data_IF_133104227720
#
_entry.id   IF_133104227720
#
_cell.length_a   1.000
_cell.length_b   1.000
_cell.length_c   1.000
_cell.angle_alpha   90.00
_cell.angle_beta   90.00
_cell.angle_gamma   90.00
#
_symmetry.space_group_name_H-M   'P 1'
#
loop_
_entity.id
_entity.type
_entity.pdbx_description
1 polymer ?
#
# COMPACT_ATOMS: atom_id res chain seq x y z
N UNK A 1 -4.99 -11.90 8.10
CA UNK A 1 -6.12 -11.39 6.74
C UNK A 1 -5.13 -11.90 5.83
N UNK A 2 -6.12 -12.05 4.82
CA UNK A 2 -5.70 -12.02 3.56
C UNK A 2 -6.32 -10.47 2.83
N UNK A 3 -5.00 -9.98 2.17
CA UNK A 3 -5.29 -8.99 1.43
C UNK A 3 -5.42 -8.76 0.13
N UNK A 4 -5.52 -10.20 0.04
CA UNK A 4 -5.38 -10.51 -1.73
C UNK A 4 -6.90 -10.79 -2.02
N UNK A 5 -7.67 -9.13 -2.67
CA UNK A 5 -9.15 -9.32 -2.78
C UNK A 5 -9.28 -9.13 -4.43
N UNK A 6 -10.01 -9.57 -4.65
CA UNK A 6 -10.51 -9.00 -6.18
C UNK A 6 -10.82 -7.58 -6.41
N UNK A 7 -10.19 -6.48 -6.54
CA UNK A 7 -10.44 -5.52 -6.73
C UNK A 7 -11.37 -4.80 -7.85
N UNK A 8 -12.50 -4.00 -7.89
CA UNK A 8 -12.91 -3.90 -9.03
C UNK A 8 -12.43 -2.80 -10.12
N UNK A 9 -11.08 -2.13 -9.57
CA UNK A 9 -10.19 -0.99 -9.89
C UNK A 9 -9.12 -1.26 -9.48
N UNK A 10 -8.27 -1.72 -10.12
CA UNK A 10 -6.87 -1.86 -9.61
C UNK A 10 -5.99 -0.94 -8.76
N UNK A 11 -6.68 0.03 -8.89
CA UNK A 11 -6.82 2.01 -8.42
C UNK A 11 -6.82 1.74 -7.28
N UNK A 12 -7.91 0.98 -6.55
CA UNK A 12 -7.86 1.15 -5.24
C UNK A 12 -7.31 0.32 -4.36
N UNK A 13 -6.61 -0.80 -5.08
CA UNK A 13 -5.32 -1.43 -4.47
C UNK A 13 -3.90 -1.15 -4.49
N UNK A 14 -3.37 -0.37 -5.40
CA UNK A 14 -2.62 0.43 -5.87
C UNK A 14 -2.61 1.36 -4.37
N UNK A 15 -3.73 2.30 -4.23
CA UNK A 15 -4.47 3.14 -3.35
C UNK A 15 -3.90 2.74 -2.04
N UNK A 16 -4.09 1.51 -1.66
CA UNK A 16 -4.13 0.64 -0.62
C UNK A 16 -2.76 0.66 -0.41
N UNK A 17 -1.66 0.09 -0.83
CA UNK A 17 -0.78 -0.20 -0.68
C UNK A 17 0.10 0.93 -0.61
N UNK A 18 0.17 2.28 -1.45
CA UNK A 18 0.17 3.47 -1.12
C UNK A 18 -0.03 4.07 0.31
N UNK A 19 -0.97 3.98 1.26
CA UNK A 19 -1.55 4.37 2.14
C UNK A 19 -0.55 3.28 2.99
N UNK A 20 -0.66 1.98 2.93
CA UNK A 20 0.75 1.39 3.75
C UNK A 20 2.03 1.87 3.95
N UNK A 21 2.32 2.16 2.68
CA UNK A 21 4.06 2.67 2.51
C UNK A 21 4.11 3.76 3.20
N UNK A 22 3.06 4.60 3.36
CA UNK A 22 2.72 6.20 3.77
C UNK A 22 2.86 6.36 5.37
N UNK A 23 2.41 5.24 5.76
CA UNK A 23 2.00 4.89 7.41
C UNK A 23 3.75 4.11 8.01
N UNK A 24 4.13 3.61 6.86
CA UNK A 24 6.08 2.80 7.12
C UNK A 24 6.48 3.34 7.29
N UNK A 25 6.30 4.40 6.69
CA UNK A 25 7.61 6.03 6.15
C UNK A 25 8.12 6.70 7.43
N UNK A 26 7.20 7.12 8.45
CA UNK A 26 7.81 7.40 9.90
C UNK A 26 8.73 6.27 10.47
N UNK A 27 8.88 5.12 10.32
CA UNK A 27 9.84 4.30 10.57
C UNK A 27 10.87 3.78 9.73
N UNK A 28 10.93 4.56 8.54
CA UNK A 28 12.06 4.97 7.94
C UNK A 28 13.38 6.06 8.73
N UNK A 29 14.67 5.42 9.21
CA UNK A 29 15.42 6.36 9.34
C UNK A 29 16.78 6.38 8.74
N UNK A 30 16.61 5.83 7.37
CA UNK A 30 18.04 5.98 6.50
C UNK A 30 17.51 7.04 6.10
N UNK A 31 18.99 8.11 5.02
CA UNK A 31 19.25 9.23 4.17
C UNK A 31 18.51 8.97 3.12
N UNK A 32 18.18 7.92 2.27
CA UNK A 32 17.48 8.23 1.09
C UNK A 32 15.84 8.24 1.64
N UNK A 33 14.86 9.30 2.49
CA UNK A 33 13.97 9.47 2.49
C UNK A 33 13.37 10.11 1.47
N UNK A 34 13.44 10.79 0.47
CA UNK A 34 13.43 11.85 -0.90
C UNK A 34 12.63 10.45 -1.68
N UNK A 35 13.41 9.29 -1.83
CA UNK A 35 13.72 8.17 -2.63
C UNK A 35 12.25 7.65 -1.99
N UNK A 36 12.22 7.56 -1.38
CA UNK A 36 10.58 6.57 -0.60
C UNK A 36 9.54 7.48 -0.85
N UNK A 37 9.71 8.89 -0.15
CA UNK A 37 8.66 10.00 -0.98
C UNK A 37 8.35 9.76 -2.31
N UNK A 38 8.97 10.08 -3.64
CA UNK A 38 8.75 9.78 -4.58
C UNK A 38 8.21 8.23 -4.88
N UNK A 39 8.99 7.74 -4.82
CA UNK A 39 8.05 6.34 -5.27
C UNK A 39 6.13 6.40 -4.71
N UNK A 40 6.21 6.25 -3.25
CA UNK A 40 4.76 6.71 -2.54
C UNK A 40 3.79 7.98 -3.22
N UNK A 41 4.45 8.38 -3.74
CA UNK A 41 3.80 9.79 -4.70
C UNK A 41 3.66 9.10 -6.24
N UNK A 42 4.28 8.04 -6.63
CA UNK A 42 3.81 8.01 -8.11
C UNK A 42 2.82 6.95 -7.98
N UNK A 43 2.61 5.63 -6.27
CA UNK A 43 1.66 5.34 -6.22
C UNK A 43 0.72 5.81 -5.93
N UNK A 44 0.64 6.72 -5.03
CA UNK A 44 -0.63 7.89 -5.30
C UNK A 44 -1.20 8.48 -5.86
N UNK A 45 -0.60 8.89 -7.03
CA UNK A 45 -0.84 9.61 -8.43
C UNK A 45 -1.85 8.39 -9.01
N UNK A 46 -1.27 6.82 -9.31
CA UNK A 46 -1.62 6.05 -10.06
C UNK A 46 -3.06 5.88 -9.47
N UNK A 47 -3.08 5.83 -8.23
CA UNK A 47 -4.75 5.59 -7.37
C UNK A 47 -5.72 6.55 -7.58
N UNK A 48 -4.99 7.72 -8.08
CA UNK A 48 -5.86 8.95 -8.76
C UNK A 48 -6.05 9.10 -10.08
N UNK A 49 -5.57 7.96 -10.76
CA UNK A 49 -5.92 8.03 -12.00
C UNK A 49 -5.53 8.68 -13.08
N UNK A 50 -4.13 9.13 -12.60
CA UNK A 50 -2.92 10.22 -12.82
C UNK A 50 -1.78 9.30 -14.06
N UNK A 51 -1.92 9.56 -15.21
CA UNK A 51 -0.78 8.87 -16.14
C UNK A 51 0.37 9.21 -15.79
N UNK A 52 1.28 7.95 -15.37
CA UNK A 52 2.29 7.66 -14.55
C UNK A 52 3.53 7.95 -15.54
N UNK A 53 4.31 8.24 -16.05
CA UNK A 53 5.53 8.12 -17.10
C UNK A 53 6.15 6.62 -16.22
N UNK A 54 6.67 5.30 -17.32
CA UNK A 54 7.14 4.58 -16.78
C UNK A 54 7.89 4.20 -16.21
N UNK A 55 8.99 4.99 -17.36
CA UNK A 55 10.54 5.66 -16.86
C UNK A 55 10.97 5.88 -15.84
N UNK A 56 9.78 6.95 -15.00
CA UNK A 56 9.85 7.58 -13.88
C UNK A 56 9.51 6.93 -12.69
N UNK A 57 8.47 5.99 -13.00
CA UNK A 57 8.02 4.57 -12.03
C UNK A 57 9.22 3.65 -12.10
N UNK A 58 9.91 3.50 -13.01
CA UNK A 58 10.96 2.67 -12.61
C UNK A 58 12.48 3.17 -11.98
N UNK A 59 12.83 4.15 -11.91
CA UNK A 59 13.84 4.53 -11.55
C UNK A 59 13.04 4.80 -10.04
N UNK A 60 12.20 5.43 -9.86
CA UNK A 60 11.85 5.84 -8.20
C UNK A 60 11.44 4.26 -7.21
N UNK A 61 11.12 3.45 -8.22
CA UNK A 61 11.29 1.94 -7.60
C UNK A 61 12.69 1.51 -6.87
N UNK A 62 13.43 1.46 -8.04
CA UNK A 62 14.71 0.97 -8.16
C UNK A 62 15.77 2.32 -7.28
N UNK A 63 14.83 3.42 -6.75
CA UNK A 63 15.48 3.99 -5.44
C UNK A 63 15.29 3.62 -4.56
N UNK A 64 14.26 3.29 -4.19
CA UNK A 64 13.77 2.94 -2.62
C UNK A 64 14.03 1.41 -2.69
N UNK A 65 14.15 0.29 -3.70
CA UNK A 65 14.90 -0.99 -3.41
C UNK A 65 16.06 -0.93 -3.04
N UNK A 66 17.09 0.19 -3.74
CA UNK A 66 18.40 0.34 -3.02
C UNK A 66 18.38 0.91 -1.95
N UNK A 67 17.51 1.68 -1.34
CA UNK A 67 17.46 2.45 0.03
C UNK A 67 17.05 1.07 0.86
N UNK A 68 16.37 0.31 0.97
CA UNK A 68 16.27 -1.11 1.56
C UNK A 68 17.29 -1.61 1.67
N UNK A 69 18.39 -1.72 0.64
CA UNK A 69 19.76 -2.39 0.99
C UNK A 69 20.86 -1.90 1.16
N UNK A 70 20.26 -0.44 1.26
CA UNK A 70 21.58 0.28 1.83
C UNK A 70 22.02 0.52 3.12
N UNK A 71 20.93 -0.04 4.26
CA UNK A 71 21.27 -0.67 5.26
C UNK A 71 22.11 -1.57 5.78
N UNK A 72 22.03 -2.50 4.31
CA UNK A 72 22.94 -3.97 4.86
C UNK A 72 24.45 -3.85 4.18
N UNK A 73 24.46 -2.54 3.68
CA UNK A 73 26.28 -2.46 3.35
C UNK A 73 26.90 -1.44 4.03
N UNK A 74 26.58 -1.36 5.29
CA UNK A 74 27.52 0.47 5.86
C UNK A 74 28.07 -0.02 7.31
N UNK A 75 27.91 -1.72 7.25
CA UNK A 75 28.27 -2.02 8.86
C UNK A 75 29.19 -3.50 8.72
N UNK A 76 30.43 -3.31 9.24
CA UNK A 76 31.13 -4.64 9.32
C UNK A 76 30.56 -5.87 10.28
N UNK A 77 29.35 -5.86 10.11
CA UNK A 77 28.55 -6.54 10.84
C UNK A 77 27.85 -7.90 10.21
N UNK A 78 26.90 -8.68 10.75
CA UNK A 78 25.83 -9.02 10.05
C UNK A 78 24.95 -8.30 9.28
N UNK A 79 24.53 -8.77 7.87
CA UNK A 79 24.21 -8.14 7.40
C UNK A 79 22.89 -7.77 8.08
N UNK A 80 22.58 -6.56 7.95
CA UNK A 80 21.44 -5.70 8.64
C UNK A 80 20.46 -5.95 7.80
N UNK A 81 19.25 -6.58 8.49
CA UNK A 81 18.04 -6.71 7.62
C UNK A 81 17.52 -5.39 6.77
N UNK A 82 17.01 -5.51 5.28
CA UNK A 82 17.05 -4.89 4.73
C UNK A 82 15.74 -3.93 5.44
N UNK A 83 15.57 -2.31 5.08
CA UNK A 83 15.28 -1.65 5.54
C UNK A 83 13.24 -2.08 5.19
N UNK A 84 12.56 -2.35 5.95
CA UNK A 84 11.23 -2.51 5.80
C UNK A 84 10.30 -1.62 5.32
N UNK A 85 10.67 -0.44 5.45
CA UNK A 85 9.76 0.76 5.34
C UNK A 85 9.68 1.66 3.59
N UNK A 86 11.48 1.00 3.72
CA UNK A 86 11.83 1.17 2.28
C UNK A 86 11.33 -0.12 1.19
N UNK A 87 11.14 -1.09 2.23
CA UNK A 87 10.60 -2.26 0.72
C UNK A 87 9.00 -1.78 0.39
N UNK A 88 8.52 -1.44 1.87
CA UNK A 88 7.14 -1.15 1.54
C UNK A 88 6.80 -0.09 0.18
N UNK A 89 7.50 1.02 0.25
CA UNK A 89 7.62 2.17 -0.52
C UNK A 89 7.56 1.10 -2.30
N UNK A 90 8.95 0.68 -2.52
CA UNK A 90 9.38 -0.26 -3.20
C UNK A 90 8.36 -0.77 -3.96
N UNK A 91 7.26 -1.44 -3.14
CA UNK A 91 6.28 -2.82 -3.66
C UNK A 91 5.28 -1.83 -4.11
N UNK A 92 4.82 -0.85 -3.18
CA UNK A 92 3.84 0.12 -3.47
C UNK A 92 4.19 0.88 -5.17
N UNK A 93 5.37 1.19 -4.84
CA UNK A 93 5.43 1.83 -6.64
C UNK A 93 5.82 0.78 -7.43
N UNK A 94 5.99 -0.31 -7.58
CA UNK A 94 5.93 -1.73 -8.38
C UNK A 94 4.59 -1.83 -8.71
N UNK A 95 3.53 -1.71 -7.74
CA UNK A 95 2.08 -1.92 -8.32
C UNK A 95 1.75 -0.78 -9.20
N UNK A 96 2.43 0.23 -9.22
CA UNK A 96 2.11 1.35 -10.81
C UNK A 96 1.59 0.39 -12.08
N UNK A 97 3.04 -0.44 -12.28
CA UNK A 97 3.55 -1.21 -13.26
C UNK A 97 2.93 -2.31 -13.72
N UNK A 98 2.32 -3.28 -13.08
CA UNK A 98 2.16 -4.69 -12.81
C UNK A 98 0.61 -4.86 -13.53
N UNK A 99 0.60 -6.13 -13.86
CA UNK A 99 -0.75 -6.95 -14.14
C UNK A 99 -1.87 -7.16 -13.09
N UNK A 100 -2.74 -7.00 -13.29
CA UNK A 100 -3.69 -6.70 -12.14
C UNK A 100 -3.64 -8.38 -10.90
N UNK A 101 -3.23 -9.12 -11.31
CA UNK A 101 -2.97 -10.12 -10.55
C UNK A 101 -1.74 -10.08 -9.60
N UNK A 102 -0.50 -9.75 -10.55
CA UNK A 102 0.78 -9.09 -9.82
C UNK A 102 0.43 -7.97 -8.47
N UNK A 103 -0.49 -7.43 -9.31
CA UNK A 103 -0.85 -5.60 -8.34
C UNK A 103 -1.30 -5.95 -7.02
N UNK A 104 -2.71 -7.09 -6.31
CA UNK A 104 -3.05 -7.52 -5.89
C UNK A 104 -1.41 -8.31 -4.90
N UNK A 105 -1.25 -9.38 -4.95
CA UNK A 105 0.52 -9.56 -4.85
C UNK A 105 1.01 -8.70 -4.08
N UNK A 106 1.57 -7.09 -4.81
CA UNK A 106 2.59 -5.98 -4.54
C UNK A 106 2.05 -5.43 -3.03
N UNK A 107 0.62 -5.82 -3.08
CA UNK A 107 -0.05 -4.89 -2.00
C UNK A 107 0.15 -5.16 -0.58
N UNK A 108 -0.26 -7.09 -1.08
CA UNK A 108 -0.16 -7.93 0.38
C UNK A 108 1.41 -7.47 0.53
N UNK A 109 2.88 -7.71 -0.19
CA UNK A 109 4.36 -7.80 -0.04
C UNK A 109 3.88 -6.14 0.64
N UNK A 110 3.20 -5.14 0.42
CA UNK A 110 3.57 -3.79 0.85
C UNK A 110 2.91 -3.73 2.22
N UNK A 111 1.67 -4.57 2.62
CA UNK A 111 0.88 -4.99 3.74
C UNK A 111 2.41 -5.57 4.60
N UNK A 112 2.83 -6.74 4.04
CA UNK A 112 4.01 -7.41 5.13
C UNK A 112 5.14 -6.96 5.56
N UNK A 113 5.98 -5.74 4.48
CA UNK A 113 6.51 -5.18 4.54
C UNK A 113 6.89 -3.22 5.44
N UNK A 114 5.10 -3.05 5.36
CA UNK A 114 4.49 -2.47 6.36
C UNK A 114 4.80 -2.45 8.09
N UNK A 115 3.62 -3.74 7.89
CA UNK A 115 3.68 -4.73 9.42
C UNK A 115 5.49 -4.96 9.95
N UNK A 116 6.12 -5.13 9.06
CA UNK A 116 7.70 -5.62 9.41
C UNK A 116 8.59 -4.25 10.20
N UNK A 117 7.86 -2.95 9.67
CA UNK A 117 8.25 -1.54 9.87
C UNK A 117 7.99 -0.96 10.89
N UNK A 118 6.95 -1.73 11.75
CA UNK A 118 6.23 -1.49 12.71
C UNK A 118 4.63 -0.68 13.00
N UNK A 119 3.95 -0.70 12.01
CA UNK A 119 2.64 0.04 11.64
C UNK A 119 1.88 -1.06 12.43
N UNK A 120 0.63 -0.76 13.10
CA UNK A 120 0.08 -1.52 13.48
C UNK A 120 -0.60 -2.40 12.95
N UNK A 121 -1.16 -3.55 13.17
CA UNK A 121 -1.87 -4.34 12.12
C UNK A 121 -3.82 -3.76 12.49
N UNK A 122 -3.89 -3.29 13.69
CA UNK A 122 -5.63 -2.27 13.28
C UNK A 122 -5.44 -1.22 12.42
N UNK A 123 -4.12 -0.56 12.12
CA UNK A 123 -3.91 0.65 11.29
C UNK A 123 -4.17 0.05 10.04
N UNK A 124 -3.46 -0.79 9.52
CA UNK A 124 -3.39 -1.74 8.25
C UNK A 124 -4.80 -1.93 8.03
N UNK A 125 -5.49 -2.86 9.00
CA UNK A 125 -6.76 -2.98 8.80
C UNK A 125 -7.94 -2.17 8.37
N UNK A 126 -7.68 -1.12 9.70
CA UNK A 126 -8.54 0.34 8.99
C UNK A 126 -8.53 0.72 7.55
N UNK A 127 -6.86 1.14 7.23
CA UNK A 127 -7.06 1.18 5.99
C UNK A 127 -7.25 0.09 4.61
N UNK A 128 -7.09 -0.57 4.79
CA UNK A 128 -7.75 -2.12 3.93
C UNK A 128 -9.33 -1.49 3.65
N UNK A 129 -10.08 -1.42 5.08
CA UNK A 129 -11.75 -1.12 4.84
C UNK A 129 -11.98 -0.16 4.27
N UNK A 130 -10.96 1.04 4.19
CA UNK A 130 -11.59 2.54 4.03
C UNK A 130 -11.81 2.32 2.35
N UNK A 131 -10.47 1.67 1.54
CA UNK A 131 -10.52 1.15 0.15
C UNK A 131 -10.93 0.33 -0.61
N UNK A 132 -11.40 -0.75 0.61
CA UNK A 132 -12.62 -1.56 0.17
C UNK A 132 -14.05 -1.24 -0.36
N UNK A 133 -14.09 -0.12 1.10
CA UNK A 133 -15.78 0.48 0.97
C UNK A 133 -15.78 1.37 -0.25
N UNK A 134 -14.30 2.14 -0.74
CA UNK A 134 -14.26 2.55 -2.05
C UNK A 134 -14.54 1.90 -3.34
N UNK A 135 -14.07 0.91 -3.25
CA UNK A 135 -14.67 -0.01 -4.63
C UNK A 135 -15.81 -0.16 -4.04
N UNK A 136 -16.26 -1.01 -3.38
CA UNK A 136 -18.02 -1.60 -3.23
C UNK A 136 -18.48 -0.09 -3.67
N UNK A 137 -18.43 0.87 -3.25
CA UNK A 137 -19.31 2.64 -2.98
C UNK A 137 -19.27 2.68 -5.16
N UNK A 138 -18.23 1.89 -5.37
CA UNK A 138 -18.07 2.68 -7.25
C UNK A 138 -18.74 4.09 -7.22
N UNK A 139 -18.03 5.02 -6.53
CA UNK A 139 -18.15 6.31 -6.46
C UNK A 139 -19.59 6.83 -6.22
N UNK A 140 -20.41 6.18 -6.03
CA UNK A 140 -21.55 6.71 -4.54
C UNK A 140 -21.31 7.10 -3.03
N UNK A 141 -21.20 8.52 -2.85
CA UNK A 141 -21.38 8.71 -1.84
C UNK A 141 -22.31 8.43 -0.72
N UNK A 142 -21.59 7.77 0.45
CA UNK A 142 -22.63 7.53 1.19
C UNK A 142 -22.54 7.89 2.96
N UNK A 143 -23.44 8.31 3.81
CA UNK A 143 -23.34 8.89 5.04
C UNK A 143 -22.14 7.95 5.75
N UNK A 144 -21.50 9.00 6.89
CA UNK A 144 -20.49 8.24 7.75
C UNK A 144 -21.00 6.83 8.20
N UNK A 145 -22.27 6.63 9.05
CA UNK A 145 -22.92 5.44 9.55
C UNK A 145 -22.81 4.57 8.76
N UNK A 146 -23.15 4.58 7.44
CA UNK A 146 -23.16 3.45 6.47
C UNK A 146 -21.47 3.03 5.91
N UNK A 147 -20.76 4.04 6.00
CA UNK A 147 -19.45 3.79 5.82
C UNK A 147 -18.52 3.23 7.23
N UNK A 148 -18.97 3.52 8.13
CA UNK A 148 -18.49 3.03 9.25
C UNK A 148 -18.78 1.63 9.48
N UNK A 149 -20.52 0.98 9.79
CA UNK A 149 -20.83 0.20 9.35
C UNK A 149 -19.99 -1.29 8.50
N UNK A 150 -19.90 -0.37 7.01
CA UNK A 150 -19.56 -1.28 6.05
C UNK A 150 -18.19 -1.83 6.60
N UNK A 151 -17.39 -0.50 6.71
CA UNK A 151 -15.78 -0.97 7.39
C UNK A 151 -15.65 -1.54 8.09
N UNK A 152 -16.56 -1.43 8.79
CA UNK A 152 -16.50 -2.71 10.63
C UNK A 152 -16.51 -4.31 10.17
N UNK A 153 -17.74 -4.26 9.01
CA UNK A 153 -18.11 -5.33 8.36
C UNK A 153 -16.98 -6.02 7.38
N UNK A 154 -16.04 -5.05 6.74
CA UNK A 154 -14.57 -5.86 6.20
C UNK A 154 -13.83 -6.15 7.23
N UNK A 155 -13.54 -5.24 8.16
CA UNK A 155 -12.75 -5.64 9.11
C UNK A 155 -12.80 -7.13 9.54
N UNK A 156 -14.32 -7.08 9.89
CA UNK A 156 -14.42 -8.68 10.76
C UNK A 156 -14.35 -9.97 9.52
N UNK A 157 -14.19 -9.56 8.20
CA UNK A 157 -13.84 -10.60 7.17
C UNK A 157 -15.29 -10.59 6.63
N UNK A 158 -16.35 -9.93 6.74
CA UNK A 158 -17.83 -10.02 5.96
C UNK A 158 -18.23 -8.95 5.05
N UNK A 159 -16.52 -9.63 4.08
CA UNK A 159 -17.34 -8.27 2.77
C UNK A 159 -18.20 -8.40 1.67
N UNK A 160 -19.62 -9.78 1.85
CA UNK A 160 -20.56 -9.83 1.96
C UNK A 160 -21.97 -9.00 2.53
N UNK A 161 -21.77 -8.99 3.70
CA UNK A 161 -22.15 -7.48 4.44
C UNK A 161 -22.10 -6.58 4.19
N UNK A 162 -20.81 -5.98 4.07
CA UNK A 162 -20.62 -4.86 3.40
C UNK A 162 -21.01 -4.61 2.19
N UNK A 163 -21.03 -5.17 0.97
CA UNK A 163 -21.93 -5.02 -0.19
C UNK A 163 -22.98 -4.94 0.12
N UNK A 164 -24.28 -5.69 0.60
CA UNK A 164 -25.38 -5.74 0.98
C UNK A 164 -25.81 -4.61 2.00
N UNK A 165 -24.57 -3.70 2.90
CA UNK A 165 -24.61 -2.45 3.55
C UNK A 165 -24.93 -1.18 2.12
N UNK A 166 -24.01 -1.50 1.51
CA UNK A 166 -23.44 -0.07 0.79
C UNK A 166 -24.58 -0.43 -0.78
N UNK A 167 -25.72 -1.16 -0.63
CA UNK A 167 -26.53 -2.05 -1.96
C UNK A 167 -25.75 -1.93 -3.17
#
# INVERSE_FOLDING_TARGET
MNYERNWRDSRNTVGFAAECARMALPFYIGDRRSDLITAIEIAERCANGEQIDSAAAYFARGAANDAAHATAYASEGPPHPADPAAYAASAACYATTTTDADVARDAADTVHWASKAGVDDSEIQVAYARWVIRDLSCGRDFDEELRQAAGAAVVAGDEALAQELLG
#
